data_IF_014159124520
#
_entry.id   IF_014159124520
#
_cell.length_a   1.000
_cell.length_b   1.000
_cell.length_c   1.000
_cell.angle_alpha   90.00
_cell.angle_beta   90.00
_cell.angle_gamma   90.00
#
_symmetry.space_group_name_H-M   'P 1'
#
loop_
_entity.id
_entity.type
_entity.pdbx_description
1 polymer ?
#
# COMPACT_ATOMS: atom_id res chain seq x y z
N UNK A 1 -2.21 55.20 -35.87
CA UNK A 1 -2.89 55.90 -36.66
C UNK A 1 -4.74 55.71 -36.41
N UNK A 2 -4.72 56.10 -35.20
CA UNK A 2 -6.23 57.05 -35.37
C UNK A 2 -7.53 56.07 -35.37
N UNK A 3 -8.71 55.75 -34.28
CA UNK A 3 -9.44 56.90 -33.96
C UNK A 3 -10.27 56.08 -32.90
N UNK A 4 -10.23 56.45 -31.28
CA UNK A 4 -10.93 57.13 -30.75
C UNK A 4 -12.47 57.53 -31.56
N UNK A 5 -14.05 57.45 -31.03
CA UNK A 5 -14.45 58.31 -30.59
C UNK A 5 -15.86 58.02 -29.81
N UNK A 6 -16.64 57.69 -29.04
CA UNK A 6 -17.75 58.46 -28.11
C UNK A 6 -19.03 58.33 -29.10
N UNK A 7 -19.77 57.65 -28.12
CA UNK A 7 -20.70 58.79 -28.00
C UNK A 7 -21.65 58.51 -26.64
N UNK A 8 -21.89 59.45 -25.70
CA UNK A 8 -22.48 60.06 -24.57
C UNK A 8 -23.97 59.64 -25.08
N UNK A 9 -24.48 59.95 -23.60
CA UNK A 9 -26.09 60.55 -23.70
C UNK A 9 -27.17 60.32 -23.78
N UNK A 10 -28.44 59.72 -23.11
CA UNK A 10 -29.13 60.27 -22.50
C UNK A 10 -30.26 59.76 -21.52
N UNK A 11 -29.55 60.46 -20.52
CA UNK A 11 -30.69 61.16 -19.53
C UNK A 11 -32.01 60.61 -19.51
N UNK A 12 -32.40 60.06 -18.05
CA UNK A 12 -33.50 61.00 -17.64
C UNK A 12 -34.84 61.44 -17.79
N UNK A 13 -35.83 61.63 -17.21
CA UNK A 13 -37.18 61.86 -16.96
C UNK A 13 -38.20 60.73 -17.04
N UNK A 14 -38.96 60.29 -15.95
CA UNK A 14 -40.11 61.16 -15.27
C UNK A 14 -40.04 60.40 -13.93
N UNK A 15 -40.20 61.23 -12.69
CA UNK A 15 -40.69 61.38 -11.26
C UNK A 15 -42.05 61.36 -11.58
N UNK A 16 -43.27 60.56 -10.59
CA UNK A 16 -44.23 60.81 -9.97
C UNK A 16 -45.32 60.36 -10.74
N UNK A 17 -45.96 59.08 -9.92
CA UNK A 17 -47.40 59.07 -10.11
C UNK A 17 -47.61 57.96 -8.93
N UNK A 18 -47.66 58.64 -7.47
CA UNK A 18 -48.87 58.56 -6.63
C UNK A 18 -49.59 57.29 -6.40
N UNK A 19 -49.59 57.02 -5.22
CA UNK A 19 -50.22 56.25 -4.37
C UNK A 19 -51.70 55.61 -4.56
N UNK A 20 -52.21 54.73 -5.03
CA UNK A 20 -53.04 54.00 -4.45
C UNK A 20 -53.43 52.80 -4.04
N UNK A 21 -54.07 52.69 -2.59
CA UNK A 21 -54.23 51.94 -1.91
C UNK A 21 -54.98 50.18 -3.06
N UNK A 22 -54.31 49.19 -2.78
CA UNK A 22 -54.95 48.38 -2.83
C UNK A 22 -54.78 47.27 -2.01
N UNK A 23 -55.82 47.06 -1.25
CA UNK A 23 -56.08 46.34 0.24
C UNK A 23 -56.19 44.37 -0.58
N UNK A 24 -54.75 43.83 -0.77
CA UNK A 24 -55.02 42.84 -1.13
C UNK A 24 -54.64 41.41 -0.38
N UNK A 25 -55.70 40.33 -0.19
CA UNK A 25 -55.56 39.52 0.97
C UNK A 25 -53.84 39.20 1.26
N UNK A 26 -53.87 38.54 2.70
CA UNK A 26 -52.12 38.94 3.36
C UNK A 26 -52.00 37.37 2.49
N UNK A 27 -51.21 37.12 1.93
CA UNK A 27 -50.08 36.76 1.40
C UNK A 27 -49.89 35.28 2.42
N UNK A 28 -50.56 34.32 2.30
CA UNK A 28 -50.71 33.03 3.06
C UNK A 28 -49.13 32.46 3.37
N UNK A 29 -48.41 32.31 4.41
CA UNK A 29 -47.22 32.06 4.56
C UNK A 29 -47.15 30.42 3.66
N UNK A 30 -45.82 31.15 2.80
CA UNK A 30 -45.33 29.74 1.74
C UNK A 30 -45.01 28.59 3.45
N UNK A 31 -45.48 27.55 3.09
CA UNK A 31 -44.80 26.48 4.17
C UNK A 31 -43.30 26.27 3.47
N UNK A 32 -42.22 26.55 4.00
CA UNK A 32 -40.62 26.35 3.68
C UNK A 32 -40.85 24.95 3.63
N UNK A 33 -40.84 24.29 2.88
CA UNK A 33 -40.80 22.72 2.21
C UNK A 33 -39.47 22.18 3.30
N UNK A 34 -39.55 21.42 4.35
CA UNK A 34 -38.45 20.44 4.96
C UNK A 34 -38.35 20.06 4.01
N UNK A 35 -37.44 20.26 3.72
CA UNK A 35 -36.08 19.01 2.98
C UNK A 35 -36.18 17.86 3.66
N UNK A 36 -36.81 16.63 2.93
CA UNK A 36 -36.72 15.71 3.39
C UNK A 36 -35.28 15.04 4.02
N UNK A 37 -35.30 14.63 4.87
CA UNK A 37 -33.88 14.06 5.39
C UNK A 37 -33.60 13.34 4.42
N UNK A 38 -31.88 13.67 4.04
CA UNK A 38 -30.83 12.91 3.54
C UNK A 38 -30.83 11.70 3.68
N UNK A 39 -31.33 10.31 3.13
CA UNK A 39 -31.17 9.38 4.03
C UNK A 39 -29.59 8.66 4.68
N UNK A 40 -29.74 8.43 5.62
CA UNK A 40 -28.74 8.49 6.41
C UNK A 40 -27.64 7.12 5.29
N UNK A 41 -25.96 6.99 5.18
CA UNK A 41 -25.35 6.02 4.50
C UNK A 41 -25.48 4.78 4.92
N UNK A 42 -25.97 3.41 3.89
CA UNK A 42 -25.91 2.62 4.48
C UNK A 42 -25.10 2.08 5.61
N UNK A 43 -25.25 1.46 6.77
CA UNK A 43 -24.66 1.21 7.60
C UNK A 43 -23.22 0.42 7.26
N UNK A 44 -21.94 0.19 7.63
CA UNK A 44 -20.99 -0.95 7.07
C UNK A 44 -21.41 -1.96 7.29
N UNK A 45 -20.60 -3.43 7.04
CA UNK A 45 -21.12 -4.69 7.56
C UNK A 45 -21.99 -5.34 7.06
N UNK A 46 -22.84 -4.55 6.46
CA UNK A 46 -24.35 -5.20 6.18
C UNK A 46 -23.91 -6.16 4.69
N UNK A 47 -25.15 -7.46 4.32
CA UNK A 47 -25.10 -7.63 3.09
C UNK A 47 -24.76 -6.86 1.94
N UNK A 48 -25.84 -6.06 2.00
CA UNK A 48 -25.69 -4.83 0.79
C UNK A 48 -24.61 -3.58 0.85
N UNK A 49 -24.10 -3.76 2.10
CA UNK A 49 -22.62 -2.74 1.98
C UNK A 49 -21.84 -3.33 3.02
N UNK A 50 -20.84 -4.50 2.42
CA UNK A 50 -20.11 -5.21 2.80
C UNK A 50 -18.55 -4.44 3.35
N UNK A 51 -18.00 -4.89 4.46
CA UNK A 51 -16.52 -4.17 4.27
C UNK A 51 -16.11 -5.03 3.72
N UNK A 52 -15.05 -3.95 2.87
CA UNK A 52 -14.35 -4.62 1.67
C UNK A 52 -12.81 -4.43 2.55
N UNK A 53 -12.36 -5.85 2.42
CA UNK A 53 -10.65 -6.29 3.10
C UNK A 53 -9.68 -6.47 1.62
N UNK A 54 -8.88 -5.45 1.58
CA UNK A 54 -7.87 -5.21 0.51
C UNK A 54 -6.62 -5.77 0.81
N UNK A 55 -6.47 -6.29 -0.05
CA UNK A 55 -4.25 -7.29 0.03
C UNK A 55 -3.94 -6.63 -0.93
N UNK A 56 -2.69 -6.51 -0.30
CA UNK A 56 -1.24 -6.22 -1.32
C UNK A 56 -1.39 -7.57 -1.99
N UNK A 57 -0.98 -6.60 -3.51
CA UNK A 57 -0.59 -8.03 -4.27
C UNK A 57 0.87 -8.28 -4.28
N UNK A 58 1.46 -8.64 -3.37
CA UNK A 58 2.62 -8.91 -3.23
C UNK A 58 2.84 -10.75 -3.24
N UNK A 59 2.12 -11.87 -3.55
CA UNK A 59 1.75 -13.09 -3.94
C UNK A 59 0.96 -13.19 -4.91
N UNK A 60 0.74 -14.46 -4.95
CA UNK A 60 -0.36 -14.64 -6.60
C UNK A 60 -1.59 -14.37 -6.24
N UNK A 61 -2.42 -14.38 -6.44
CA UNK A 61 -3.73 -13.62 -6.49
C UNK A 61 -5.10 -14.36 -6.25
N UNK A 62 -4.97 -15.83 -6.30
CA UNK A 62 -5.02 -16.73 -6.05
C UNK A 62 -4.87 -17.24 -4.48
N UNK A 63 -3.76 -17.23 -3.71
CA UNK A 63 -3.71 -17.37 -2.16
C UNK A 63 -3.87 -16.57 -1.77
N UNK A 64 -3.72 -15.04 -2.10
CA UNK A 64 -3.90 -13.93 -1.36
C UNK A 64 -5.50 -13.93 -1.15
N UNK A 65 -6.47 -14.21 -2.09
CA UNK A 65 -7.72 -14.13 -2.09
C UNK A 65 -8.09 -15.39 -1.37
N UNK A 66 -7.67 -16.90 -1.53
CA UNK A 66 -8.16 -17.82 -0.40
C UNK A 66 -7.78 -17.59 1.21
N UNK A 67 -6.77 -16.62 1.23
CA UNK A 67 -6.19 -16.33 2.82
C UNK A 67 -6.93 -15.39 3.05
N UNK A 68 -7.18 -14.21 2.29
CA UNK A 68 -8.31 -12.94 2.84
C UNK A 68 -9.63 -13.79 3.46
N UNK A 69 -10.12 -14.53 2.31
CA UNK A 69 -11.50 -14.76 2.40
C UNK A 69 -11.67 -15.73 3.87
N UNK A 70 -10.60 -16.88 4.12
CA UNK A 70 -10.32 -17.19 5.52
C UNK A 70 -10.59 -15.94 6.65
N UNK A 71 -9.69 -14.85 6.33
CA UNK A 71 -9.92 -13.64 7.73
C UNK A 71 -10.91 -13.28 7.85
N UNK A 72 -11.91 -13.10 6.60
CA UNK A 72 -13.08 -12.80 6.37
C UNK A 72 -13.92 -13.47 6.84
N UNK A 73 -14.23 -14.47 6.77
CA UNK A 73 -15.02 -15.61 7.44
C UNK A 73 -14.70 -15.57 8.68
N UNK A 74 -14.00 -15.63 9.51
CA UNK A 74 -13.53 -15.39 11.29
C UNK A 74 -13.81 -14.02 11.47
N UNK A 75 -13.57 -12.86 10.82
CA UNK A 75 -14.01 -11.48 11.09
C UNK A 75 -15.60 -11.68 11.17
N UNK A 76 -16.38 -12.04 10.14
CA UNK A 76 -17.57 -12.28 10.26
C UNK A 76 -18.25 -12.93 11.68
N UNK A 77 -17.73 -14.37 11.66
CA UNK A 77 -18.33 -14.87 13.08
C UNK A 77 -17.79 -13.95 14.22
N UNK A 78 -17.06 -13.22 14.17
CA UNK A 78 -16.64 -12.40 15.46
C UNK A 78 -17.72 -10.77 16.08
N UNK A 79 -17.85 -10.11 14.46
CA UNK A 79 -18.04 -9.22 14.50
C UNK A 79 -19.67 -8.93 14.26
N UNK A 80 -20.47 -10.07 13.86
CA UNK A 80 -21.09 -9.93 12.77
C UNK A 80 -21.52 -9.19 11.95
N UNK A 81 -20.24 -8.44 10.92
CA UNK A 81 -20.15 -7.59 9.77
C UNK A 81 -20.21 -8.90 8.68
N UNK A 82 -20.47 -8.50 7.57
CA UNK A 82 -20.17 -9.10 6.29
C UNK A 82 -18.87 -8.74 6.11
N UNK A 83 -18.13 -9.09 4.93
CA UNK A 83 -16.89 -9.23 4.53
C UNK A 83 -16.61 -9.60 3.28
N UNK A 84 -15.99 -8.80 2.29
CA UNK A 84 -15.64 -9.36 1.02
C UNK A 84 -13.69 -9.13 0.46
N UNK A 85 -13.16 -10.26 0.20
CA UNK A 85 -11.87 -9.75 0.11
C UNK A 85 -12.01 -9.35 -1.54
N UNK A 86 -10.53 -8.23 -1.53
CA UNK A 86 -9.91 -7.82 -2.84
C UNK A 86 -8.85 -7.54 -3.17
N UNK A 87 -8.34 -8.26 -4.41
CA UNK A 87 -6.34 -8.11 -4.64
C UNK A 87 -6.35 -7.09 -5.68
N UNK A 88 -5.90 -5.90 -5.52
CA UNK A 88 -5.99 -4.97 -6.62
C UNK A 88 -4.65 -5.33 -7.77
N UNK A 89 -4.87 -4.26 -8.54
CA UNK A 89 -3.50 -5.38 -9.40
C UNK A 89 -2.35 -4.28 -8.94
N UNK A 90 -2.36 -3.37 -8.76
CA UNK A 90 -0.82 -2.99 -8.02
C UNK A 90 -1.10 -1.90 -6.83
N UNK A 91 -0.07 -2.06 -5.94
CA UNK A 91 0.19 -0.94 -4.81
C UNK A 91 -0.47 0.31 -5.18
N UNK A 92 -0.41 1.23 -6.18
CA UNK A 92 -0.96 2.46 -6.30
C UNK A 92 -2.67 1.88 -6.43
N UNK A 93 -2.89 1.07 -7.03
CA UNK A 93 -4.30 0.48 -7.03
C UNK A 93 -5.48 0.65 -5.57
N UNK A 94 -4.28 -0.41 -4.90
CA UNK A 94 -4.73 -0.79 -2.95
C UNK A 94 -4.97 0.81 -2.56
N UNK A 95 -3.76 2.03 -2.77
CA UNK A 95 -4.04 2.59 -2.25
C UNK A 95 -5.18 3.72 -2.59
N UNK A 96 -5.52 3.50 -4.32
CA UNK A 96 -6.82 4.83 -4.61
C UNK A 96 -8.43 3.61 -4.10
N UNK A 97 -7.72 2.16 -3.92
CA UNK A 97 -9.03 2.02 -3.40
C UNK A 97 -9.31 2.28 -1.79
N UNK A 98 -8.73 2.48 -1.29
CA UNK A 98 -9.19 2.84 0.04
C UNK A 98 -9.53 4.27 -0.33
N UNK A 99 -9.00 5.34 -0.60
CA UNK A 99 -9.26 6.58 -0.67
C UNK A 99 -10.57 6.80 -1.78
N UNK A 100 -10.73 6.13 -2.55
CA UNK A 100 -12.31 6.26 -3.40
C UNK A 100 -13.60 5.54 -2.87
N UNK A 101 -12.93 4.59 -1.48
CA UNK A 101 -13.99 4.04 -0.63
C UNK A 101 -14.55 2.68 -0.75
N UNK A 102 -13.77 2.07 -2.53
CA UNK A 102 -13.91 0.43 -2.20
C UNK A 102 -13.34 -0.28 -1.83
N UNK A 103 -12.37 -0.26 -0.86
CA UNK A 103 -12.01 -0.45 0.41
C UNK A 103 -12.08 -0.12 1.96
N UNK A 104 -12.10 -1.03 2.62
CA UNK A 104 -12.49 -0.05 3.83
C UNK A 104 -11.40 -0.68 4.58
N UNK A 105 -10.74 -1.84 4.94
CA UNK A 105 -9.50 -1.93 5.46
C UNK A 105 -8.31 -2.80 4.20
N UNK A 106 -7.57 -2.27 4.75
CA UNK A 106 -5.89 -2.80 3.85
C UNK A 106 -4.98 -3.24 4.64
N UNK A 107 -4.29 -4.25 4.27
CA UNK A 107 -3.14 -4.69 4.71
C UNK A 107 -2.31 -4.32 3.32
N UNK A 108 -1.61 -2.67 3.80
CA UNK A 108 -0.58 -2.16 3.53
C UNK A 108 0.27 -2.46 3.44
N UNK A 109 1.53 -2.49 2.50
CA UNK A 109 2.68 -2.70 2.54
C UNK A 109 3.00 -1.24 3.15
N UNK A 110 4.28 -0.24 3.87
CA UNK A 110 4.53 0.65 4.50
C UNK A 110 4.35 1.32 3.84
N UNK A 111 5.02 1.63 2.54
CA UNK A 111 5.27 2.94 1.70
C UNK A 111 3.50 3.35 0.97
N UNK A 112 3.11 1.77 0.55
CA UNK A 112 1.46 2.25 0.04
C UNK A 112 0.78 2.69 0.99
N UNK A 113 0.83 2.70 2.98
CA UNK A 113 0.53 3.41 3.67
C UNK A 113 0.37 4.50 3.68
N UNK A 114 1.92 5.31 3.75
CA UNK A 114 2.36 6.45 4.41
C UNK A 114 1.71 7.02 3.10
N UNK A 115 2.16 6.37 1.75
CA UNK A 115 1.06 7.58 1.18
C UNK A 115 -0.52 7.53 0.83
N UNK A 116 -1.24 6.81 1.10
CA UNK A 116 -2.34 6.49 1.65
C UNK A 116 -2.64 7.88 2.62
N UNK A 117 -1.99 7.67 3.74
CA UNK A 117 -2.40 8.50 5.11
C UNK A 117 -2.08 9.55 4.55
N UNK A 118 -0.88 10.44 4.03
CA UNK A 118 -0.51 11.93 3.21
C UNK A 118 -1.77 12.12 2.26
N UNK A 119 -2.33 10.97 1.66
CA UNK A 119 -3.66 11.60 0.66
C UNK A 119 -5.03 11.93 1.78
N UNK A 120 -4.74 11.48 3.22
CA UNK A 120 -5.80 11.36 3.97
C UNK A 120 -7.07 10.02 3.74
N UNK A 121 -6.04 8.89 3.33
CA UNK A 121 -7.04 7.84 2.14
C UNK A 121 -7.67 7.14 3.54
N UNK A 122 -6.13 6.57 4.47
CA UNK A 122 -6.45 5.52 5.77
C UNK A 122 -5.51 6.22 6.95
N UNK A 123 -5.99 6.07 7.93
CA UNK A 123 -5.14 5.35 8.81
C UNK A 123 -5.13 3.77 9.42
N UNK A 124 -3.31 3.58 9.79
CA UNK A 124 -3.31 2.40 10.65
C UNK A 124 -3.95 2.56 12.15
N UNK A 125 -3.92 1.30 12.46
CA UNK A 125 -4.66 0.45 13.75
C UNK A 125 -3.39 -0.30 14.24
N UNK A 126 -3.15 -1.31 13.29
CA UNK A 126 -2.25 -2.18 13.66
C UNK A 126 -0.54 -2.37 12.75
N UNK A 127 0.30 -3.08 12.87
CA UNK A 127 1.41 -3.34 12.15
C UNK A 127 1.18 -5.04 12.81
N UNK A 128 1.67 -5.40 11.87
CA UNK A 128 1.70 -7.18 11.60
C UNK A 128 3.43 -7.47 12.12
N UNK A 129 3.35 -8.53 12.92
CA UNK A 129 4.63 -9.11 13.52
C UNK A 129 4.75 -10.49 12.90
N UNK A 130 6.29 -10.98 12.21
CA UNK A 130 6.98 -11.47 11.70
C UNK A 130 8.14 -12.05 12.54
N UNK A 131 8.04 -13.33 13.14
CA UNK A 131 9.10 -14.03 13.90
C UNK A 131 9.50 -12.99 15.25
N UNK A 132 8.08 -12.35 15.38
CA UNK A 132 8.48 -11.81 16.91
C UNK A 132 8.74 -10.30 16.51
N UNK A 133 9.20 -9.96 15.00
CA UNK A 133 9.42 -8.39 14.58
C UNK A 133 8.19 -7.77 13.96
N UNK A 134 8.40 -6.44 14.13
CA UNK A 134 7.62 -5.41 13.41
C UNK A 134 8.42 -4.71 12.07
N UNK A 135 9.12 -5.15 12.03
CA UNK A 135 10.11 -4.63 10.79
C UNK A 135 11.21 -6.05 10.02
N UNK A 136 11.41 -5.76 8.77
CA UNK A 136 12.16 -6.80 8.16
C UNK A 136 12.88 -5.66 7.17
N UNK A 137 14.04 -7.18 6.54
CA UNK A 137 14.78 -6.29 5.62
C UNK A 137 15.17 -6.78 4.04
N UNK A 138 15.53 -6.46 3.57
CA UNK A 138 15.37 -6.76 1.86
C UNK A 138 16.20 -7.42 1.73
N UNK A 139 16.81 -8.38 0.08
CA UNK A 139 18.03 -8.84 -0.02
C UNK A 139 17.81 -8.40 -1.77
N UNK A 140 19.20 -8.65 -2.27
CA UNK A 140 19.38 -8.46 -3.47
C UNK A 140 19.60 -10.36 -3.65
N UNK A 141 19.34 -10.86 -4.92
CA UNK A 141 19.22 -12.34 -5.27
C UNK A 141 19.69 -12.14 -6.69
N UNK A 142 20.83 -13.48 -6.93
CA UNK A 142 21.09 -13.34 -8.54
C UNK A 142 20.83 -14.91 -8.45
N UNK A 143 21.40 -15.28 -10.08
CA UNK A 143 21.02 -16.78 -10.02
C UNK A 143 22.65 -17.14 -9.91
N UNK A 144 22.76 -18.17 -9.74
CA UNK A 144 24.12 -18.60 -9.34
C UNK A 144 25.14 -19.00 -10.37
N UNK A 145 24.63 -18.93 -11.49
CA UNK A 145 25.10 -19.41 -12.90
C UNK A 145 25.97 -17.96 -13.49
N UNK A 146 25.22 -16.95 -13.08
CA UNK A 146 25.54 -15.50 -13.56
C UNK A 146 26.98 -14.96 -13.28
N UNK A 147 28.00 -15.64 -11.78
CA UNK A 147 28.73 -15.66 -11.62
C UNK A 147 29.04 -14.48 -10.49
N UNK A 148 28.19 -13.73 -10.14
CA UNK A 148 28.34 -12.54 -8.48
C UNK A 148 28.67 -13.21 -7.54
N UNK A 149 29.76 -12.78 -6.84
CA UNK A 149 30.06 -12.81 -5.58
C UNK A 149 28.97 -12.77 -4.82
N UNK A 150 28.59 -13.93 -3.62
CA UNK A 150 27.46 -14.07 -2.66
C UNK A 150 28.41 -13.17 -1.36
N UNK A 151 27.97 -12.63 -0.78
CA UNK A 151 28.69 -11.72 0.19
C UNK A 151 27.67 -12.23 1.67
N UNK A 152 26.80 -12.68 1.49
CA UNK A 152 26.07 -13.78 2.96
C UNK A 152 26.01 -15.00 3.22
N UNK A 153 26.41 -14.60 4.22
CA UNK A 153 27.15 -16.34 4.90
C UNK A 153 25.43 -17.07 5.68
N UNK A 154 25.29 -17.78 4.95
CA UNK A 154 23.56 -18.56 5.41
C UNK A 154 23.76 -19.56 6.81
N UNK A 155 25.00 -19.14 7.60
CA UNK A 155 25.59 -19.53 8.60
C UNK A 155 24.67 -19.11 9.96
N UNK A 156 25.51 -17.89 9.57
CA UNK A 156 25.20 -16.59 10.69
C UNK A 156 23.86 -15.45 10.34
N UNK A 157 23.60 -15.56 8.84
CA UNK A 157 22.17 -14.83 8.48
C UNK A 157 22.79 -13.35 8.32
N UNK A 158 23.89 -13.54 7.99
CA UNK A 158 24.92 -11.64 7.99
C UNK A 158 25.77 -11.87 6.92
N UNK A 159 25.75 -10.43 6.61
CA UNK A 159 27.49 -10.33 5.45
C UNK A 159 28.34 -10.04 5.76
N UNK A 160 29.26 -10.89 4.59
CA UNK A 160 30.63 -10.88 5.14
C UNK A 160 31.56 -9.48 4.60
N UNK A 161 30.91 -8.60 3.64
CA UNK A 161 31.60 -7.29 3.54
C UNK A 161 30.15 -6.22 3.83
N UNK A 162 30.52 -5.27 3.80
CA UNK A 162 29.65 -3.94 3.40
C UNK A 162 28.87 -3.86 2.27
N UNK A 163 28.09 -2.79 2.49
CA UNK A 163 26.94 -2.39 1.13
C UNK A 163 28.36 -2.11 -0.24
N UNK A 164 29.11 -0.58 -0.30
CA UNK A 164 29.97 -0.36 -1.32
C UNK A 164 30.28 -2.10 -1.63
N UNK A 165 31.45 -2.75 -1.02
CA UNK A 165 31.79 -4.04 -1.76
C UNK A 165 31.06 -4.76 -2.23
N UNK A 166 29.54 -5.47 -1.60
CA UNK A 166 28.83 -6.01 -2.26
C UNK A 166 28.32 -5.82 -3.39
N UNK A 167 27.74 -4.36 -3.45
CA UNK A 167 26.54 -4.28 -4.53
C UNK A 167 27.76 -3.76 -5.86
N UNK A 168 28.92 -3.21 -5.75
CA UNK A 168 29.64 -3.27 -6.51
C UNK A 168 29.52 -3.58 -8.12
N UNK A 169 29.81 -5.06 -8.24
CA UNK A 169 29.38 -6.17 -8.71
C UNK A 169 27.95 -5.58 -9.76
N UNK A 170 26.93 -4.98 -9.20
CA UNK A 170 25.80 -4.53 -9.58
C UNK A 170 26.37 -3.35 -10.94
N UNK A 171 27.50 -2.65 -10.95
CA UNK A 171 27.23 -1.37 -12.07
C UNK A 171 27.43 -1.95 -13.39
N UNK A 172 26.08 -1.20 -14.06
CA UNK A 172 26.07 -1.76 -15.31
C UNK A 172 25.25 -2.95 -15.35
N UNK A 173 24.53 -2.94 -14.41
CA UNK A 173 23.70 -4.65 -14.21
C UNK A 173 22.09 -4.02 -14.47
N UNK A 174 21.18 -4.98 -15.13
CA UNK A 174 20.31 -4.75 -15.05
C UNK A 174 19.21 -5.37 -13.53
N UNK A 175 18.76 -4.55 -13.29
CA UNK A 175 17.98 -4.80 -12.04
C UNK A 175 16.57 -5.95 -12.52
N UNK A 176 15.83 -6.66 -11.83
CA UNK A 176 14.50 -6.74 -11.38
C UNK A 176 13.50 -6.23 -10.70
N UNK A 177 12.33 -5.57 -10.29
CA UNK A 177 11.80 -5.08 -9.52
C UNK A 177 10.38 -5.18 -9.45
N UNK A 178 10.07 -5.32 -8.44
CA UNK A 178 8.40 -5.72 -7.96
C UNK A 178 7.40 -4.98 -8.55
N UNK A 179 7.41 -3.32 -7.47
CA UNK A 179 6.62 -2.56 -8.16
C UNK A 179 7.01 -1.02 -7.19
N UNK A 180 6.76 0.39 -8.24
CA UNK A 180 7.47 0.95 -7.61
C UNK A 180 7.27 1.70 -6.19
N UNK A 181 6.03 1.51 -5.91
CA UNK A 181 5.56 1.52 -4.11
C UNK A 181 6.41 0.45 -3.25
N UNK A 182 6.93 -0.70 -3.89
CA UNK A 182 7.39 -1.46 -3.13
C UNK A 182 8.87 -0.88 -1.84
N UNK A 183 8.78 -1.23 -0.83
CA UNK A 183 9.88 -0.91 0.77
C UNK A 183 10.89 -1.49 -0.08
N UNK A 184 10.69 -3.22 0.29
CA UNK A 184 11.96 -3.86 -0.16
C UNK A 184 12.07 -4.70 -1.59
N UNK A 185 11.08 -4.77 -2.66
CA UNK A 185 11.53 -4.99 -4.08
C UNK A 185 11.58 -3.72 -5.03
N UNK A 186 11.66 -2.60 -4.31
CA UNK A 186 12.35 -1.34 -5.21
C UNK A 186 12.98 -0.12 -4.11
N UNK A 187 12.50 0.33 -3.45
CA UNK A 187 12.65 1.76 -3.12
C UNK A 187 13.76 1.72 -2.30
N UNK A 188 14.07 0.95 -1.03
CA UNK A 188 15.07 0.82 -0.16
C UNK A 188 16.63 0.07 -1.12
N UNK A 189 16.01 -0.38 -1.54
CA UNK A 189 17.01 -1.60 -2.37
C UNK A 189 17.92 -0.53 -3.77
N UNK A 190 16.74 0.29 -4.43
CA UNK A 190 17.22 1.03 -5.19
C UNK A 190 18.21 2.55 -4.90
N UNK A 191 17.49 2.90 -3.22
CA UNK A 191 18.39 3.93 -2.62
C UNK A 191 19.59 3.47 -2.13
N UNK A 192 19.87 2.28 -1.66
CA UNK A 192 20.83 2.18 -1.26
C UNK A 192 22.16 1.76 -2.35
N UNK A 193 21.62 1.56 -3.87
CA UNK A 193 22.72 1.46 -4.62
C UNK A 193 22.64 2.74 -5.43
N UNK A 194 21.65 3.94 -5.34
CA UNK A 194 22.18 4.91 -6.11
C UNK A 194 23.23 6.15 -4.35
N UNK A 195 23.11 5.49 -2.95
CA UNK A 195 23.97 6.30 -1.98
C UNK A 195 25.40 5.84 -2.27
N UNK A 196 25.31 4.70 -3.04
CA UNK A 196 26.64 4.28 -3.06
C UNK A 196 27.29 3.91 -4.31
N UNK A 197 26.53 5.39 -5.34
CA UNK A 197 26.95 5.62 -6.69
C UNK A 197 27.15 4.43 -7.35
N UNK A 198 26.53 3.57 -7.59
CA UNK A 198 26.06 2.21 -8.24
C UNK A 198 24.77 2.73 -9.38
N UNK A 199 25.27 2.78 -10.58
CA UNK A 199 24.40 2.82 -11.86
C UNK A 199 24.40 1.73 -12.23
N UNK A 200 22.91 1.21 -12.23
CA UNK A 200 22.53 0.16 -13.47
C UNK A 200 21.86 0.87 -14.11
N UNK A 201 21.69 -0.29 -15.13
CA UNK A 201 20.75 0.04 -16.20
C UNK A 201 18.99 -0.14 -15.94
N UNK A 202 18.46 0.33 -16.94
CA UNK A 202 16.89 0.40 -16.03
C UNK A 202 16.13 -1.04 -16.32
N UNK A 203 15.59 -1.16 -14.82
CA UNK A 203 15.15 -2.49 -14.35
C UNK A 203 13.84 -2.78 -15.07
N UNK A 204 13.70 -4.05 -15.16
CA UNK A 204 12.03 -4.99 -15.34
C UNK A 204 11.53 -4.81 -14.13
N UNK A 205 9.83 -4.49 -14.42
CA UNK A 205 9.12 -4.22 -13.57
C UNK A 205 9.13 -5.83 -14.02
N UNK A 206 8.27 -6.46 -12.97
CA UNK A 206 7.83 -8.14 -13.55
C UNK A 206 7.16 -7.81 -12.31
N UNK A 207 6.44 -7.27 -11.72
CA UNK A 207 5.51 -7.30 -10.22
C UNK A 207 5.28 -8.46 -9.46
N UNK A 208 4.74 -8.57 -7.57
CA UNK A 208 5.39 -9.17 -6.94
C UNK A 208 6.68 -10.08 -7.12
N UNK A 209 7.26 -10.52 -5.76
CA UNK A 209 7.94 -11.27 -5.65
C UNK A 209 8.30 -12.51 -5.91
N UNK A 210 7.49 -13.19 -5.86
CA UNK A 210 7.82 -14.83 -6.55
C UNK A 210 8.19 -14.18 -7.90
N UNK A 211 7.35 -13.32 -8.65
CA UNK A 211 7.98 -13.10 -9.65
C UNK A 211 9.36 -12.90 -10.20
N UNK A 212 9.27 -11.54 -9.29
CA UNK A 212 11.84 -11.03 -9.23
C UNK A 212 12.24 -12.54 -8.89
N UNK A 213 11.99 -13.75 -8.08
CA UNK A 213 12.34 -14.62 -7.69
C UNK A 213 12.37 -15.82 -8.95
N UNK A 214 11.62 -15.56 -9.32
CA UNK A 214 11.64 -16.73 -10.79
C UNK A 214 12.18 -15.97 -11.97
N UNK A 215 12.01 -14.77 -11.92
CA UNK A 215 12.88 -13.98 -13.37
C UNK A 215 14.57 -14.39 -13.31
N UNK A 216 14.81 -14.16 -12.02
CA UNK A 216 16.22 -14.28 -11.49
C UNK A 216 16.55 -15.56 -12.05
N UNK A 217 15.64 -16.57 -11.53
CA UNK A 217 15.79 -18.17 -11.80
C UNK A 217 16.07 -18.51 -13.01
N UNK A 218 14.95 -17.89 -13.89
CA UNK A 218 15.71 -18.50 -15.42
C UNK A 218 16.02 -17.22 -15.88
N UNK A 219 16.95 -16.62 -15.58
CA UNK A 219 17.99 -15.86 -15.95
C UNK A 219 19.48 -16.22 -15.78
N UNK A 220 19.93 -17.01 -16.30
CA UNK A 220 21.34 -17.59 -15.92
C UNK A 220 22.29 -16.48 -16.21
N UNK A 221 22.15 -15.89 -17.35
CA UNK A 221 23.15 -15.16 -18.15
C UNK A 221 22.27 -13.40 -18.62
N UNK A 222 20.88 -13.48 -17.05
CA UNK A 222 20.58 -11.93 -17.19
C UNK A 222 19.53 -11.90 -18.49
N UNK A 223 19.19 -12.56 -19.01
CA UNK A 223 18.02 -12.76 -19.78
C UNK A 223 17.06 -12.15 -20.03
N UNK A 224 16.43 -11.99 -18.82
CA UNK A 224 15.38 -11.14 -17.95
C UNK A 224 16.25 -9.35 -17.48
N UNK A 225 16.64 -10.50 -16.22
CA UNK A 225 17.29 -9.71 -15.46
C UNK A 225 18.86 -9.98 -15.11
N UNK A 226 19.28 -9.15 -14.65
CA UNK A 226 20.97 -9.74 -14.23
C UNK A 226 21.38 -10.17 -12.37
N UNK A 227 20.21 -9.24 -11.60
CA UNK A 227 19.69 -9.26 -10.29
C UNK A 227 18.61 -9.05 -10.10
N UNK A 228 17.74 -9.28 -8.60
CA UNK A 228 16.68 -8.87 -8.18
C UNK A 228 16.29 -8.61 -7.03
N UNK A 229 15.42 -7.56 -6.55
CA UNK A 229 15.21 -7.29 -5.19
C UNK A 229 14.05 -7.31 -4.44
N UNK A 230 14.35 -8.27 -3.61
CA UNK A 230 13.05 -8.91 -2.34
C UNK A 230 12.93 -8.89 -0.98
N UNK A 231 12.07 -8.90 -0.68
CA UNK A 231 11.84 -8.85 1.00
C UNK A 231 12.98 -10.38 1.11
N UNK A 232 13.49 -10.20 2.38
CA UNK A 232 14.53 -11.24 3.25
C UNK A 232 13.05 -12.83 3.50
N UNK A 233 13.39 -13.82 3.66
CA UNK A 233 14.12 -14.79 2.51
C UNK A 233 12.42 -15.09 1.01
N UNK A 234 12.96 -14.26 -0.10
CA UNK A 234 11.90 -14.62 -1.28
C UNK A 234 11.67 -15.61 -1.61
N UNK A 235 12.65 -16.47 -1.81
CA UNK A 235 12.99 -17.48 -2.52
C UNK A 235 12.27 -18.64 -1.91
N UNK A 236 11.52 -18.93 -0.81
CA UNK A 236 10.39 -19.67 -0.50
C UNK A 236 9.19 -19.75 -0.83
N UNK A 237 9.02 -18.34 -1.39
CA UNK A 237 7.50 -18.20 -2.66
C UNK A 237 7.57 -18.97 -3.59
N UNK A 238 8.49 -19.54 -4.10
CA UNK A 238 8.50 -20.29 -5.45
C UNK A 238 8.97 -21.68 -5.22
N UNK A 239 9.96 -22.51 -4.20
CA UNK A 239 10.34 -23.42 -3.90
C UNK A 239 9.25 -24.85 -4.00
N UNK A 240 8.16 -24.79 -4.07
CA UNK A 240 7.30 -25.61 -4.19
C UNK A 240 7.14 -25.79 -5.73
N UNK A 241 6.95 -25.00 -6.58
CA UNK A 241 7.18 -25.16 -8.03
C UNK A 241 8.92 -25.27 -8.69
N UNK A 242 9.62 -25.05 -7.83
CA UNK A 242 10.92 -25.10 -7.99
C UNK A 242 11.99 -25.56 -6.52
N UNK A 243 11.94 -26.85 -6.80
CA UNK A 243 12.63 -26.88 -5.35
C UNK A 243 13.59 -26.86 -5.51
N UNK A 244 14.86 -26.50 -6.50
CA UNK A 244 16.42 -26.37 -6.58
C UNK A 244 16.51 -24.45 -6.14
N UNK A 245 15.30 -23.98 -5.98
CA UNK A 245 15.99 -22.35 -6.23
C UNK A 245 16.82 -21.81 -5.08
N UNK A 246 16.98 -22.82 -3.98
CA UNK A 246 17.78 -22.19 -3.27
C UNK A 246 19.44 -22.64 -3.76
N UNK A 247 19.88 -23.40 -4.79
CA UNK A 247 20.77 -23.92 -5.60
C UNK A 247 20.88 -22.65 -6.43
N UNK A 248 19.64 -22.59 -7.15
CA UNK A 248 20.01 -21.39 -8.39
C UNK A 248 19.84 -19.96 -8.26
N UNK A 249 19.04 -20.04 -7.30
CA UNK A 249 19.06 -18.10 -6.75
C UNK A 249 19.95 -17.86 -5.53
N UNK A 250 20.97 -17.25 -6.03
CA UNK A 250 21.82 -17.43 -4.35
C UNK A 250 21.58 -15.66 -3.78
N UNK A 251 21.52 -15.53 -2.68
CA UNK A 251 21.37 -14.00 -1.36
C UNK A 251 22.84 -13.41 -2.23
N UNK A 252 23.28 -12.41 -2.34
CA UNK A 252 24.03 -11.24 -3.04
C UNK A 252 24.62 -10.84 -1.68
N UNK A 253 23.64 -10.07 -1.23
CA UNK A 253 23.55 -9.06 0.35
C UNK A 253 22.24 -9.26 0.92
N UNK A 254 21.93 -8.93 2.20
CA UNK A 254 21.09 -8.89 3.07
C UNK A 254 21.13 -7.51 3.61
N UNK A 255 19.79 -7.01 4.22
CA UNK A 255 19.74 -5.41 4.67
C UNK A 255 19.30 -5.65 6.45
N UNK A 256 19.94 -5.56 6.83
CA UNK A 256 19.66 -5.17 8.49
C UNK A 256 17.83 -4.72 8.15
N UNK A 257 16.63 -5.30 9.38
CA UNK A 257 15.37 -5.13 9.34
C UNK A 257 14.91 -3.72 9.61
N UNK A 258 14.98 -2.49 8.53
CA UNK A 258 14.94 -1.38 8.71
C UNK A 258 13.77 -1.23 8.35
N UNK A 259 12.75 -1.51 7.34
CA UNK A 259 11.36 -1.77 6.85
C UNK A 259 10.30 -2.13 7.68
N UNK A 260 9.40 -0.99 8.34
CA UNK A 260 8.40 -1.67 9.21
C UNK A 260 7.49 -2.75 8.35
N UNK A 261 6.83 -3.76 9.06
CA UNK A 261 6.32 -4.64 8.74
C UNK A 261 4.79 -3.68 7.46
N UNK A 262 3.95 -4.83 7.48
CA UNK A 262 2.88 -4.00 6.71
C UNK A 262 2.04 -3.92 8.01
N UNK A 263 0.97 -2.73 7.72
CA UNK A 263 0.02 -2.56 8.08
C UNK A 263 -1.57 -3.08 8.44
N UNK A 264 -2.01 -3.05 9.60
CA UNK A 264 -4.31 -3.50 9.06
C UNK A 264 -4.16 -1.76 9.27
N UNK A 265 -4.62 -1.04 8.20
CA UNK A 265 -5.12 0.44 7.73
C UNK A 265 -6.32 0.38 7.62
N UNK A 266 -7.35 1.41 7.77
CA UNK A 266 -8.50 1.70 8.21
C UNK A 266 -8.63 2.93 6.84
N UNK A 267 -9.87 2.97 6.01
CA UNK A 267 -10.25 3.78 5.27
C UNK A 267 -10.77 5.38 6.61
N UNK A 268 -10.17 6.12 5.60
CA UNK A 268 -10.23 8.11 6.51
C UNK A 268 -11.66 7.69 6.62
N UNK A 269 -12.96 7.55 5.79
CA UNK A 269 -13.95 6.97 6.20
C UNK A 269 -14.88 5.97 7.53
N UNK A 270 -14.05 4.92 7.87
CA UNK A 270 -14.73 4.07 7.91
C UNK A 270 -15.10 4.66 10.11
N UNK A 271 -15.85 4.69 9.92
CA UNK A 271 -16.87 5.15 11.81
C UNK A 271 -15.32 3.93 12.66
N UNK A 272 -15.21 4.97 13.65
CA UNK A 272 -14.33 4.88 14.89
C UNK A 272 -14.58 3.46 15.66
N UNK A 273 -15.49 3.11 15.82
CA UNK A 273 -16.41 2.47 16.66
C UNK A 273 -16.28 1.05 15.87
N UNK A 274 -16.54 1.01 14.33
CA UNK A 274 -16.57 0.14 13.17
C UNK A 274 -14.92 -0.18 13.42
N UNK A 275 -13.79 0.29 12.96
CA UNK A 275 -12.42 0.21 13.22
C UNK A 275 -12.14 -0.71 14.51
N UNK A 276 -12.17 0.26 15.53
CA UNK A 276 -11.83 -0.92 17.16
C UNK A 276 -12.57 -2.01 17.31
N UNK A 277 -13.91 -2.09 16.41
CA UNK A 277 -14.32 -3.32 16.55
C UNK A 277 -13.85 -4.41 16.16
N UNK A 278 -13.35 -4.25 14.50
CA UNK A 278 -12.55 -5.09 13.65
C UNK A 278 -10.73 -5.29 14.01
N UNK A 279 -10.20 -4.17 14.97
CA UNK A 279 -9.16 -4.40 15.77
C UNK A 279 -9.45 -5.35 16.69
N UNK A 280 -9.83 -5.24 17.64
CA UNK A 280 -10.65 -6.21 18.60
C UNK A 280 -10.95 -7.26 18.54
N UNK A 281 -11.41 -7.74 16.84
CA UNK A 281 -12.01 -9.06 16.33
C UNK A 281 -10.43 -9.27 15.50
N UNK A 282 -9.88 -9.11 14.48
CA UNK A 282 -7.93 -9.48 14.25
C UNK A 282 -7.47 -9.59 15.44
N UNK A 283 -7.40 -9.02 16.55
CA UNK A 283 -6.48 -9.43 17.97
C UNK A 283 -6.94 -10.75 18.69
N UNK A 284 -8.17 -10.51 18.72
CA UNK A 284 -9.12 -11.83 19.32
C UNK A 284 -8.84 -13.22 18.64
N UNK A 285 -8.83 -13.05 17.11
CA UNK A 285 -8.47 -14.16 16.27
C UNK A 285 -6.84 -14.97 16.48
N UNK A 286 -6.10 -13.97 17.20
CA UNK A 286 -4.39 -14.60 17.65
C UNK A 286 -4.61 -15.42 19.08
N UNK A 287 -5.52 -15.25 19.45
CA UNK A 287 -5.68 -16.34 20.46
C UNK A 287 -6.73 -18.08 20.23
N UNK A 288 -7.22 -17.90 18.99
CA UNK A 288 -7.47 -19.34 17.94
C UNK A 288 -6.44 -19.91 17.17
N UNK A 289 -6.77 -20.73 17.12
CA UNK A 289 -5.89 -21.72 15.82
C UNK A 289 -6.24 -22.05 14.29
N UNK A 290 -7.63 -21.80 14.16
CA UNK A 290 -8.15 -21.06 13.14
C UNK A 290 -7.35 -19.85 12.76
N UNK A 291 -7.49 -18.69 13.48
CA UNK A 291 -7.20 -17.24 13.16
C UNK A 291 -5.55 -17.21 12.99
N UNK A 292 -4.92 -18.02 14.03
CA UNK A 292 -3.70 -17.98 13.51
C UNK A 292 -3.31 -18.82 12.60
N UNK A 293 -3.98 -19.61 12.41
CA UNK A 293 -3.87 -20.86 10.52
C UNK A 293 -3.84 -19.70 9.31
N UNK A 294 -4.96 -18.60 9.46
CA UNK A 294 -5.53 -17.73 8.41
C UNK A 294 -4.47 -16.69 8.41
N UNK A 295 -3.96 -15.88 9.51
CA UNK A 295 -2.56 -14.82 9.39
C UNK A 295 -1.64 -15.65 9.21
N UNK A 296 -0.92 -16.67 9.22
CA UNK A 296 0.04 -17.20 8.85
C UNK A 296 0.11 -18.05 6.92
N UNK A 297 -1.45 -18.15 6.73
CA UNK A 297 -1.33 -18.31 5.67
C UNK A 297 -1.40 -16.85 4.59
N UNK A 298 -1.82 -15.79 5.09
CA UNK A 298 -1.38 -14.37 4.14
C UNK A 298 -0.15 -13.82 4.81
N UNK A 299 0.50 -13.73 4.42
CA UNK A 299 1.89 -12.71 4.49
C UNK A 299 2.19 -13.44 5.61
N UNK A 300 2.36 -15.11 6.00
CA UNK A 300 3.19 -15.04 7.15
C UNK A 300 3.18 -14.27 8.80
N UNK A 301 1.64 -13.88 8.54
CA UNK A 301 1.75 -13.18 9.91
C UNK A 301 1.81 -14.28 11.55
N UNK A 302 2.56 -13.91 12.42
CA UNK A 302 2.48 -14.90 13.82
C UNK A 302 1.93 -13.57 15.06
N UNK A 303 1.32 -12.34 14.47
CA UNK A 303 0.86 -11.40 15.57
C UNK A 303 0.98 -10.05 14.80
N UNK A 304 0.12 -9.49 15.74
CA UNK A 304 -0.44 -7.98 15.11
C UNK A 304 -0.18 -7.01 17.09
N UNK A 305 0.49 -5.66 16.49
CA UNK A 305 0.53 -4.62 17.36
C UNK A 305 0.01 -3.51 17.63
N UNK A 306 -0.96 -3.05 18.10
CA UNK A 306 -1.76 -1.51 18.03
C UNK A 306 -0.26 -0.73 18.25
N UNK A 307 -0.33 0.10 16.83
CA UNK A 307 0.21 1.23 16.52
C UNK A 307 -0.75 2.28 15.71
N UNK A 308 0.10 3.87 16.23
CA UNK A 308 -0.30 4.88 15.06
C UNK A 308 0.86 5.29 14.65
N UNK A 309 0.14 6.07 13.47
CA UNK A 309 1.10 7.08 12.49
C UNK A 309 2.52 7.38 13.09
N UNK A 310 3.35 7.82 13.93
CA UNK A 310 4.40 8.21 14.05
C UNK A 310 4.75 6.68 14.63
N UNK A 311 4.43 5.45 14.33
CA UNK A 311 5.78 4.17 14.02
C UNK A 311 6.52 4.35 12.95
N UNK A 312 5.70 5.14 12.00
CA UNK A 312 6.93 4.97 10.76
C UNK A 312 7.47 6.22 10.56
N UNK A 313 7.64 7.56 11.48
CA UNK A 313 8.27 8.61 11.60
C UNK A 313 9.97 8.49 10.96
N UNK A 314 10.49 7.21 11.89
CA UNK A 314 12.20 6.89 11.21
C UNK A 314 12.03 6.70 10.12
N UNK A 315 10.97 5.75 9.50
CA UNK A 315 10.86 5.31 7.92
C UNK A 315 11.06 6.62 6.89
N UNK A 316 9.68 7.68 7.65
CA UNK A 316 10.00 8.76 6.64
C UNK A 316 10.94 9.52 6.43
N UNK A 317 11.86 10.12 7.60
CA UNK A 317 13.39 10.32 7.27
C UNK A 317 14.09 9.25 6.57
N UNK A 318 14.09 8.55 6.19
CA UNK A 318 14.55 7.27 5.18
C UNK A 318 14.27 7.26 3.86
N UNK A 319 12.81 7.45 3.83
CA UNK A 319 12.55 7.95 2.44
C UNK A 319 13.13 9.80 2.06
N UNK A 320 13.07 10.37 2.58
CA UNK A 320 13.90 11.81 2.61
C UNK A 320 14.88 11.48 1.85
N UNK A 321 15.49 10.83 2.85
CA UNK A 321 17.46 10.18 2.53
C UNK A 321 17.77 9.65 1.28
N UNK A 322 16.65 9.12 0.61
CA UNK A 322 16.80 8.52 -0.48
C UNK A 322 15.99 9.05 -1.69
N UNK A 323 15.71 10.34 -1.62
CA UNK A 323 14.70 11.47 -2.52
C UNK A 323 13.51 10.80 -2.82
N UNK A 324 12.77 9.60 -2.14
CA UNK A 324 11.25 9.49 -2.65
C UNK A 324 10.46 10.61 -2.40
N UNK A 325 9.87 11.08 -3.49
CA UNK A 325 9.11 12.47 -3.73
C UNK A 325 7.27 11.30 -3.71
N UNK A 326 7.03 11.52 -2.06
CA UNK A 326 5.84 10.80 -1.78
C UNK A 326 4.38 12.08 -2.84
N UNK A 327 4.78 13.04 -3.03
CA UNK A 327 4.39 13.89 -3.70
C UNK A 327 3.80 13.36 -5.14
N UNK A 328 4.92 12.99 -5.96
CA UNK A 328 3.98 12.18 -7.18
C UNK A 328 3.54 11.29 -6.80
N UNK A 329 3.11 10.80 -6.18
CA UNK A 329 1.61 9.49 -6.15
C UNK A 329 0.43 10.63 -5.51
N UNK A 330 0.78 12.00 -5.58
CA UNK A 330 -0.67 12.57 -5.55
C UNK A 330 -0.87 12.93 -6.40
#
# INVERSE_FOLDING_TARGET
MNKRLTFFLSSLIVVFSLALSACGPAATPTEVATEAPTPAPPAYGTADNPIVLALAPSATTQELLASGDAIAAQLSKITGYTFKTTVPTSYAALVEAMGSGNAQVGFLPTVPYIVAHEKGYADVGLVVLRNGSDHYGFQFIANSAHGFTSYYDAATGKDTADAPTALAQFAGKKPCYTDPLSSSGYLVPAGLLASNNIKTLAGAWVQGHPTVVKSVYLSPNGEICDFGATYTDARSSIAKDFPDVNDKVQIIYVSDPIIPNDTVSYAATLPADVRQKISDALLQMLGTEDGKAAFKAVYQIDSLKVVDDSFYDDYRVYLEAIHFDINSYK
#
